data_IF_675000112459
#
_entry.id   IF_675000112459
#
_cell.length_a   1.000
_cell.length_b   1.000
_cell.length_c   1.000
_cell.angle_alpha   90.00
_cell.angle_beta   90.00
_cell.angle_gamma   90.00
#
_symmetry.space_group_name_H-M   'P 1'
#
loop_
_entity.id
_entity.type
_entity.pdbx_description
1 polymer ?
#
# COMPACT_ATOMS: atom_id res chain seq x y z
N UNK A 1 -5.68 -28.30 4.69
CA UNK A 1 -5.74 -27.63 5.87
C UNK A 1 -5.53 -28.91 6.88
N UNK A 2 -5.61 -30.16 7.15
CA UNK A 2 -5.29 -31.47 7.85
C UNK A 2 -3.65 -31.00 8.17
N UNK A 3 -3.14 -30.68 7.07
CA UNK A 3 -1.04 -30.95 7.13
C UNK A 3 -0.57 -30.28 8.15
N UNK A 4 -1.26 -28.74 7.73
CA UNK A 4 -0.30 -27.80 8.62
C UNK A 4 -0.40 -27.62 9.85
N UNK A 5 -1.76 -28.19 10.69
CA UNK A 5 -2.30 -28.31 12.04
C UNK A 5 -1.08 -28.91 12.68
N UNK A 6 -1.26 -30.46 12.02
CA UNK A 6 -0.09 -31.43 12.14
C UNK A 6 1.12 -31.06 12.79
N UNK A 7 1.58 -30.55 11.76
CA UNK A 7 3.13 -29.62 11.81
C UNK A 7 3.05 -29.00 12.90
N UNK A 8 2.14 -28.20 13.22
CA UNK A 8 2.19 -26.70 14.10
C UNK A 8 1.83 -27.74 15.78
N UNK A 9 0.88 -28.40 15.64
CA UNK A 9 1.29 -29.59 17.02
C UNK A 9 2.32 -30.68 17.56
N UNK A 10 3.15 -30.55 16.38
CA UNK A 10 4.54 -31.67 16.69
C UNK A 10 5.19 -30.45 16.69
N UNK A 11 5.45 -29.03 16.53
CA UNK A 11 6.32 -28.44 16.75
C UNK A 11 6.14 -27.96 18.19
N UNK A 12 4.86 -27.53 18.64
CA UNK A 12 4.39 -27.42 19.84
C UNK A 12 4.65 -28.37 20.96
N UNK A 13 4.64 -29.42 20.44
CA UNK A 13 5.32 -31.09 21.42
C UNK A 13 6.50 -30.73 22.03
N UNK A 14 7.52 -30.33 20.55
CA UNK A 14 8.94 -30.26 20.75
C UNK A 14 9.37 -28.88 21.76
N UNK A 15 8.84 -28.39 21.32
CA UNK A 15 8.87 -27.13 22.83
C UNK A 15 8.70 -27.26 23.96
N UNK A 16 7.92 -27.97 24.31
CA UNK A 16 7.32 -28.36 25.74
C UNK A 16 8.06 -29.79 26.39
N UNK A 17 8.67 -30.55 25.32
CA UNK A 17 9.30 -31.36 25.78
C UNK A 17 10.49 -31.04 26.77
N UNK A 18 10.90 -29.90 26.24
CA UNK A 18 12.18 -29.11 27.19
C UNK A 18 11.72 -28.25 28.30
N UNK A 19 10.33 -28.27 28.43
CA UNK A 19 10.10 -27.49 30.16
C UNK A 19 9.14 -28.46 30.78
N UNK A 20 9.83 -28.81 31.70
CA UNK A 20 8.90 -29.35 33.27
C UNK A 20 7.31 -28.40 33.75
N UNK A 21 6.84 -28.18 33.23
CA UNK A 21 5.30 -28.19 33.61
C UNK A 21 4.16 -27.92 32.46
N UNK A 22 3.65 -29.11 32.52
CA UNK A 22 2.52 -29.67 31.40
C UNK A 22 1.09 -29.72 31.92
N UNK A 23 0.70 -29.85 33.11
CA UNK A 23 -0.25 -30.34 33.44
C UNK A 23 -1.86 -29.71 33.99
N UNK A 24 -1.39 -28.24 33.83
CA UNK A 24 -2.64 -27.42 33.90
C UNK A 24 -3.24 -26.78 32.40
N UNK A 25 -2.51 -26.86 31.24
CA UNK A 25 -2.56 -26.84 30.01
C UNK A 25 -3.76 -27.76 29.09
N UNK A 26 -3.64 -28.82 29.47
CA UNK A 26 -4.53 -29.74 28.55
C UNK A 26 -6.28 -30.04 29.26
N UNK A 27 -6.53 -29.51 29.92
CA UNK A 27 -7.84 -29.49 30.81
C UNK A 27 -8.96 -28.68 29.80
N UNK A 28 -8.48 -27.37 29.07
CA UNK A 28 -9.02 -26.58 28.58
C UNK A 28 -9.22 -26.93 27.06
N UNK A 29 -8.70 -27.55 26.29
CA UNK A 29 -8.93 -27.78 24.57
C UNK A 29 -9.97 -28.90 24.56
N UNK A 30 -11.17 -28.54 24.12
CA UNK A 30 -11.99 -29.45 23.48
C UNK A 30 -12.21 -29.53 22.38
N UNK A 31 -11.63 -30.37 21.60
CA UNK A 31 -11.26 -31.13 19.86
C UNK A 31 -12.61 -31.31 19.99
N UNK A 32 -12.68 -31.23 18.07
CA UNK A 32 -13.88 -31.69 17.70
C UNK A 32 -13.81 -33.49 17.58
N UNK A 33 -15.19 -34.33 17.57
CA UNK A 33 -15.00 -35.41 17.80
C UNK A 33 -14.46 -36.74 17.05
N UNK A 34 -13.65 -35.81 15.70
CA UNK A 34 -13.46 -37.28 14.76
C UNK A 34 -11.56 -37.58 14.96
N UNK A 35 -11.09 -36.89 15.98
CA UNK A 35 -9.44 -37.17 15.79
C UNK A 35 -9.02 -37.80 16.80
N UNK A 36 -9.91 -38.92 17.63
CA UNK A 36 -9.85 -39.21 19.02
C UNK A 36 -8.83 -40.37 19.25
N UNK A 37 -8.28 -41.01 18.33
CA UNK A 37 -8.34 -43.28 18.15
C UNK A 37 -6.79 -43.14 18.70
N UNK A 38 -5.60 -42.06 18.20
CA UNK A 38 -4.08 -42.74 18.54
C UNK A 38 -3.35 -41.71 19.12
N UNK A 39 -3.73 -40.45 19.45
CA UNK A 39 -2.53 -39.76 20.50
C UNK A 39 -3.33 -39.47 21.75
N UNK A 40 -4.65 -39.54 21.85
CA UNK A 40 -4.98 -39.65 23.42
C UNK A 40 -4.71 -40.88 23.92
N UNK A 41 -4.58 -42.12 23.47
CA UNK A 41 -4.26 -43.57 24.51
C UNK A 41 -2.38 -43.24 24.35
N UNK A 42 -1.68 -42.76 23.76
CA UNK A 42 0.06 -42.50 24.15
C UNK A 42 -0.25 -41.83 25.25
N UNK A 43 -0.69 -40.39 24.85
CA UNK A 43 -0.45 -39.64 26.12
C UNK A 43 -1.29 -40.11 27.79
N UNK A 44 -2.17 -40.91 27.81
CA UNK A 44 -2.92 -41.23 28.56
C UNK A 44 -1.84 -42.86 29.64
N UNK A 45 -1.05 -43.61 28.57
CA UNK A 45 -0.04 -44.33 28.73
C UNK A 45 1.01 -44.27 29.28
N UNK A 46 1.98 -42.57 29.33
CA UNK A 46 2.68 -42.12 29.47
C UNK A 46 2.56 -41.27 31.16
N UNK A 47 1.33 -40.88 31.53
CA UNK A 47 1.22 -40.01 32.35
C UNK A 47 1.37 -40.89 33.69
N UNK A 48 0.70 -42.46 33.44
CA UNK A 48 0.49 -43.80 34.39
C UNK A 48 2.05 -43.66 35.16
N UNK A 49 2.73 -43.23 34.48
CA UNK A 49 4.10 -43.80 34.90
C UNK A 49 5.49 -43.13 35.74
N UNK A 50 4.94 -42.14 36.23
CA UNK A 50 5.89 -41.24 36.76
C UNK A 50 5.00 -40.71 37.99
N UNK A 51 5.56 -40.96 39.40
CA UNK A 51 5.41 -40.71 40.82
C UNK A 51 5.51 -39.26 41.69
N UNK A 52 5.32 -39.06 42.23
CA UNK A 52 5.04 -37.93 43.12
C UNK A 52 6.66 -37.06 43.42
N UNK A 53 6.52 -36.17 43.72
CA UNK A 53 7.16 -34.98 43.93
C UNK A 53 6.76 -33.60 44.42
N UNK A 54 6.93 -33.49 45.28
CA UNK A 54 6.34 -32.36 46.88
C UNK A 54 6.25 -30.74 45.62
N UNK A 55 5.57 -29.84 45.95
CA UNK A 55 5.01 -28.54 45.23
C UNK A 55 5.73 -27.86 46.13
N UNK A 56 6.55 -26.59 45.66
CA UNK A 56 6.99 -25.27 46.06
C UNK A 56 6.32 -24.53 45.27
N UNK A 57 5.06 -23.78 45.63
CA UNK A 57 4.71 -22.83 45.50
C UNK A 57 5.32 -21.40 45.21
N UNK A 58 6.36 -21.26 44.51
CA UNK A 58 6.87 -19.70 43.86
C UNK A 58 6.87 -19.99 42.42
N UNK A 59 5.70 -19.29 41.34
CA UNK A 59 6.17 -18.80 39.99
C UNK A 59 4.84 -18.67 39.20
N UNK A 60 3.18 -18.98 40.18
CA UNK A 60 2.29 -19.24 38.94
C UNK A 60 1.62 -17.61 39.40
N UNK A 61 1.91 -16.66 39.28
CA UNK A 61 1.71 -14.99 39.09
C UNK A 61 2.54 -14.81 38.08
N UNK A 62 3.57 -14.50 38.03
CA UNK A 62 4.52 -14.09 36.53
C UNK A 62 4.14 -14.56 35.44
N UNK A 63 3.47 -15.86 35.06
CA UNK A 63 3.16 -16.29 33.44
C UNK A 63 1.74 -15.69 33.32
N UNK A 64 0.40 -15.76 34.35
CA UNK A 64 -0.25 -15.17 33.89
C UNK A 64 -0.94 -14.12 33.82
N UNK A 65 -0.10 -13.08 34.09
CA UNK A 65 0.73 -11.76 34.31
C UNK A 65 0.85 -11.20 33.07
N UNK A 66 1.88 -12.09 32.06
CA UNK A 66 3.03 -12.53 30.81
C UNK A 66 1.93 -12.72 29.56
N UNK A 67 0.74 -13.69 30.01
CA UNK A 67 -0.16 -14.05 28.96
C UNK A 67 -1.43 -13.09 29.19
N UNK A 68 -1.59 -12.35 30.06
CA UNK A 68 -2.87 -11.01 30.08
C UNK A 68 -2.22 -9.88 29.43
N UNK A 69 -0.86 -9.61 29.77
CA UNK A 69 0.02 -8.41 28.78
C UNK A 69 0.11 -9.17 27.41
N UNK A 70 0.56 -10.05 26.71
CA UNK A 70 0.37 -10.29 25.56
C UNK A 70 -0.74 -10.64 24.94
N UNK A 71 -1.89 -11.02 25.61
CA UNK A 71 -3.27 -10.97 25.01
C UNK A 71 -4.10 -9.23 24.98
N UNK A 72 -3.47 -8.51 26.00
CA UNK A 72 -3.63 -7.00 25.71
C UNK A 72 -2.92 -6.44 24.65
N UNK A 73 -1.61 -7.02 24.50
CA UNK A 73 -1.23 -6.13 23.45
C UNK A 73 -2.11 -6.84 22.33
N UNK A 74 -1.71 -8.31 21.83
CA UNK A 74 -3.10 -8.78 20.42
C UNK A 74 -4.13 -7.60 20.33
N UNK A 75 -4.84 -7.39 21.37
CA UNK A 75 -6.01 -6.51 21.32
C UNK A 75 -5.87 -4.85 21.29
N UNK A 76 -4.67 -4.75 21.43
CA UNK A 76 -4.23 -2.94 21.36
C UNK A 76 -3.45 -2.60 19.79
N UNK A 77 -3.69 -3.78 19.23
CA UNK A 77 -3.24 -3.46 17.14
C UNK A 77 -4.61 -3.56 17.38
N UNK A 78 -4.40 -1.96 16.85
CA UNK A 78 -5.36 -1.04 16.51
C UNK A 78 -6.37 -1.58 15.15
N UNK A 79 -7.69 -1.61 15.36
CA UNK A 79 -8.37 -1.77 14.27
C UNK A 79 -8.38 -0.92 13.64
N UNK A 80 -7.87 -0.92 12.86
CA UNK A 80 -7.44 -0.14 11.55
C UNK A 80 -9.26 -0.22 11.05
N UNK A 81 -9.96 0.60 11.14
CA UNK A 81 -11.57 0.86 10.56
C UNK A 81 -11.51 0.29 9.39
N UNK A 82 -11.16 -0.75 8.58
CA UNK A 82 -11.39 -1.41 7.86
C UNK A 82 -12.42 -0.40 6.81
N UNK A 83 -12.47 0.23 6.13
CA UNK A 83 -13.22 0.94 5.47
C UNK A 83 -14.35 -0.29 5.02
N UNK A 84 -15.29 -0.18 5.47
CA UNK A 84 -16.93 -0.96 4.59
C UNK A 84 -16.66 -1.66 3.04
N UNK A 85 -16.49 -2.64 2.43
CA UNK A 85 -15.92 -2.99 1.49
C UNK A 85 -17.24 -3.64 0.67
N UNK A 86 -17.75 -2.79 -0.50
CA UNK A 86 -19.59 -2.89 -0.95
C UNK A 86 -19.58 -4.46 -1.43
N UNK A 87 -20.63 -5.10 -1.46
CA UNK A 87 -20.39 -6.63 -2.34
C UNK A 87 -21.02 -5.78 -3.53
N UNK A 88 -20.57 -7.23 -4.28
CA UNK A 88 -20.72 -7.47 -5.54
C UNK A 88 -21.80 -6.79 -6.27
N UNK A 89 -23.33 -7.04 -5.57
CA UNK A 89 -24.74 -6.74 -6.10
C UNK A 89 -24.77 -5.13 -5.71
N UNK A 90 -24.20 -4.70 -4.79
CA UNK A 90 -24.14 -3.46 -5.14
C UNK A 90 -24.23 -1.90 -5.53
N UNK A 91 -22.94 -2.55 -6.84
CA UNK A 91 -23.04 -1.69 -7.84
C UNK A 91 -22.96 -2.51 -9.40
N UNK A 92 -23.94 -2.68 -9.76
CA UNK A 92 -23.95 -3.07 -11.28
C UNK A 92 -22.91 -3.00 -12.20
N UNK A 93 -21.60 -3.76 -12.25
CA UNK A 93 -20.69 -3.33 -13.87
C UNK A 93 -21.23 -4.77 -14.47
N UNK A 94 -20.69 -4.75 -15.18
CA UNK A 94 -20.55 -6.43 -16.38
C UNK A 94 -19.51 -7.14 -15.99
N UNK A 95 -18.46 -5.93 -16.21
CA UNK A 95 -16.57 -6.69 -15.81
C UNK A 95 -16.73 -7.86 -14.60
N UNK A 96 -16.56 -9.10 -15.06
CA UNK A 96 -16.32 -9.91 -14.07
C UNK A 96 -14.84 -9.50 -13.02
N UNK A 97 -14.18 -9.49 -12.97
CA UNK A 97 -13.11 -8.60 -12.02
C UNK A 97 -12.68 -7.00 -12.03
N UNK A 98 -13.35 -6.77 -10.48
CA UNK A 98 -13.45 -4.94 -10.76
C UNK A 98 -12.70 -4.45 -9.10
N UNK A 99 -11.87 -3.62 -9.06
CA UNK A 99 -11.48 -2.89 -7.93
C UNK A 99 -11.98 -1.66 -8.18
N UNK A 100 -12.14 -0.52 -7.16
CA UNK A 100 -12.58 0.83 -6.73
C UNK A 100 -11.48 0.96 -5.33
N UNK A 101 -10.47 1.86 -5.36
CA UNK A 101 -9.36 2.30 -4.74
C UNK A 101 -9.49 3.87 -4.74
N UNK A 102 -9.15 4.33 -3.43
CA UNK A 102 -8.66 6.04 -3.75
C UNK A 102 -7.05 6.10 -3.19
N UNK A 103 -6.69 7.11 -4.12
CA UNK A 103 -5.04 7.17 -3.83
C UNK A 103 -4.50 7.34 -2.90
N UNK A 104 -4.64 8.25 -1.77
CA UNK A 104 -3.54 8.83 -0.92
C UNK A 104 -3.72 7.19 0.45
N UNK A 105 -5.17 7.41 0.62
CA UNK A 105 -5.31 6.19 2.18
C UNK A 105 -5.14 5.02 1.11
N UNK A 106 -5.23 4.27 -0.05
CA UNK A 106 -5.28 3.02 -0.56
C UNK A 106 -5.88 2.21 -0.02
N UNK A 107 -7.33 3.22 0.23
CA UNK A 107 -8.48 2.51 0.89
C UNK A 107 -9.51 1.84 -0.26
N UNK A 108 -10.01 0.39 -0.03
CA UNK A 108 -10.53 -0.11 -1.06
C UNK A 108 -12.31 -0.01 -0.99
N UNK A 109 -12.98 1.08 -1.98
CA UNK A 109 -14.42 0.94 -1.80
C UNK A 109 -15.96 -0.17 -2.17
N UNK A 110 -14.60 -1.10 -3.19
CA UNK A 110 -15.42 -2.17 -4.03
C UNK A 110 -14.59 -2.46 -4.77
N UNK A 111 -14.98 -4.08 -4.57
CA UNK A 111 -14.20 -5.40 -4.78
C UNK A 111 -14.87 -6.49 -5.30
N UNK A 112 -14.85 -7.15 -6.80
CA UNK A 112 -15.22 -8.19 -7.50
C UNK A 112 -14.33 -8.66 -8.02
N UNK A 113 -14.26 -10.21 -7.25
CA UNK A 113 -13.18 -10.77 -7.77
C UNK A 113 -12.03 -10.27 -8.03
N UNK A 114 -11.24 -9.48 -7.27
CA UNK A 114 -10.29 -9.09 -7.34
C UNK A 114 -8.97 -9.16 -7.20
N UNK A 115 -9.41 -10.24 -6.54
CA UNK A 115 -7.46 -11.41 -6.19
C UNK A 115 -7.74 -12.93 -7.30
N UNK A 116 -8.56 -12.81 -8.25
CA UNK A 116 -8.46 -13.81 -9.57
C UNK A 116 -7.50 -13.62 -10.81
N UNK A 117 -6.72 -14.02 -10.79
CA UNK A 117 -5.67 -14.44 -11.53
C UNK A 117 -5.71 -14.21 -13.00
N UNK A 118 -5.10 -13.41 -14.08
CA UNK A 118 -5.98 -12.98 -15.48
C UNK A 118 -4.64 -12.49 -16.12
N UNK A 119 -4.66 -12.24 -17.43
CA UNK A 119 -3.91 -12.17 -18.52
C UNK A 119 -4.12 -10.17 -18.32
N UNK A 120 -3.41 -9.65 -17.84
CA UNK A 120 -3.00 -8.02 -17.51
C UNK A 120 -3.34 -7.40 -19.75
N UNK A 121 -2.83 -8.10 -20.34
CA UNK A 121 -2.80 -7.59 -21.51
C UNK A 121 -1.62 -6.38 -21.59
N UNK A 122 -1.96 -5.51 -22.47
CA UNK A 122 -1.14 -4.08 -22.02
C UNK A 122 -1.43 -3.42 -20.88
N UNK A 123 -2.20 -3.64 -19.87
CA UNK A 123 -2.05 -3.42 -18.81
C UNK A 123 -0.89 -3.00 -18.21
N UNK A 124 -0.01 -4.24 -18.38
CA UNK A 124 1.38 -4.64 -18.35
C UNK A 124 2.20 -3.39 -18.17
N UNK A 125 2.37 -2.40 -19.18
CA UNK A 125 2.75 -0.91 -19.30
C UNK A 125 2.30 0.01 -17.94
N UNK A 126 1.65 -0.73 -17.57
CA UNK A 126 1.42 0.42 -15.93
C UNK A 126 2.97 0.35 -15.24
N UNK A 127 2.61 -1.15 -15.10
CA UNK A 127 4.57 -1.27 -14.40
C UNK A 127 5.51 -0.99 -15.04
N UNK A 128 5.86 -1.12 -16.49
CA UNK A 128 6.70 -0.62 -17.64
C UNK A 128 6.72 1.10 -17.23
N UNK A 129 6.04 1.77 -17.34
CA UNK A 129 5.84 2.93 -16.97
C UNK A 129 6.13 3.93 -15.67
N UNK A 130 5.92 2.88 -14.02
CA UNK A 130 6.29 3.40 -13.39
C UNK A 130 7.85 3.26 -12.88
N UNK A 131 8.84 2.34 -13.81
CA UNK A 131 10.06 2.03 -13.29
C UNK A 131 10.78 2.73 -14.42
N UNK A 132 10.26 3.16 -15.48
CA UNK A 132 11.04 4.35 -16.34
C UNK A 132 10.51 5.97 -15.74
N UNK A 133 9.55 5.97 -14.96
CA UNK A 133 9.05 7.01 -14.65
C UNK A 133 10.32 7.44 -13.22
N UNK A 134 10.12 6.35 -12.22
CA UNK A 134 10.93 6.15 -11.11
C UNK A 134 12.03 6.62 -11.36
N UNK A 135 13.11 5.74 -12.71
CA UNK A 135 14.35 6.07 -13.34
C UNK A 135 14.76 7.79 -13.39
N UNK A 136 13.45 8.12 -13.93
CA UNK A 136 13.81 9.91 -14.08
C UNK A 136 13.60 10.13 -13.23
N UNK A 137 12.85 10.67 -12.23
CA UNK A 137 12.80 11.12 -10.78
C UNK A 137 13.86 10.86 -10.01
N UNK A 138 14.48 9.53 -10.10
CA UNK A 138 15.94 8.89 -9.50
C UNK A 138 17.21 9.95 -10.08
N UNK A 139 17.00 10.18 -10.89
CA UNK A 139 18.14 11.00 -11.83
C UNK A 139 18.66 9.57 -12.71
N UNK A 140 18.28 8.31 -12.74
CA UNK A 140 19.00 7.25 -13.09
C UNK A 140 18.84 7.54 -14.85
N UNK A 141 17.61 8.13 -15.40
CA UNK A 141 17.66 8.48 -16.75
C UNK A 141 16.89 9.64 -17.21
N UNK A 142 17.69 10.13 -17.86
CA UNK A 142 17.21 11.53 -18.37
C UNK A 142 16.18 11.18 -19.44
N UNK A 143 14.95 12.21 -19.01
CA UNK A 143 13.81 12.70 -20.36
C UNK A 143 14.28 12.96 -21.09
N UNK A 144 15.14 13.62 -21.70
CA UNK A 144 15.54 13.90 -22.78
C UNK A 144 16.41 12.67 -23.76
N UNK A 145 16.93 12.00 -22.96
CA UNK A 145 18.27 10.80 -23.06
C UNK A 145 17.45 10.52 -24.17
N UNK A 146 18.44 10.07 -25.71
CA UNK A 146 18.51 9.70 -26.96
C UNK A 146 18.46 8.03 -26.69
N UNK A 147 16.72 7.26 -27.21
CA UNK A 147 17.13 6.24 -27.13
C UNK A 147 17.18 5.46 -28.73
N UNK A 148 18.05 4.64 -28.94
CA UNK A 148 18.28 4.12 -30.15
C UNK A 148 17.46 2.98 -30.19
N UNK A 149 16.52 2.62 -31.38
CA UNK A 149 15.63 1.49 -31.10
C UNK A 149 16.71 -0.01 -31.61
N UNK A 150 16.71 -1.02 -31.29
CA UNK A 150 17.01 -1.91 -31.37
C UNK A 150 16.19 -3.29 -32.83
N UNK A 151 16.87 -3.61 -33.00
CA UNK A 151 16.07 -4.57 -34.38
C UNK A 151 14.46 -5.46 -33.59
N UNK A 152 15.09 -6.06 -32.29
CA UNK A 152 14.36 -6.53 -31.34
C UNK A 152 12.59 -5.40 -31.20
N UNK A 153 12.94 -4.38 -30.91
CA UNK A 153 12.43 -3.44 -30.75
C UNK A 153 11.18 -3.05 -31.80
N UNK A 154 12.27 -3.00 -32.57
CA UNK A 154 11.51 -2.42 -34.19
C UNK A 154 10.64 -3.69 -34.74
N UNK A 155 11.11 -5.24 -34.26
CA UNK A 155 9.86 -6.36 -34.82
C UNK A 155 9.26 -6.42 -33.81
N UNK A 156 8.64 -5.59 -32.57
CA UNK A 156 7.73 -6.19 -32.26
C UNK A 156 6.06 -5.45 -32.99
N UNK A 157 4.71 -6.33 -32.87
CA UNK A 157 3.83 -6.29 -33.39
C UNK A 157 2.63 -5.68 -32.21
N UNK A 158 1.85 -5.65 -32.88
CA UNK A 158 0.75 -5.17 -32.10
C UNK A 158 0.07 -3.57 -32.00
N UNK A 159 -0.32 -2.79 -30.83
CA UNK A 159 -0.14 -1.71 -31.08
C UNK A 159 1.41 -1.41 -31.17
N UNK A 160 1.89 -0.23 -31.77
CA UNK A 160 3.22 0.24 -32.05
C UNK A 160 3.27 1.14 -33.19
N UNK A 161 4.34 2.49 -32.94
CA UNK A 161 4.72 3.07 -33.90
C UNK A 161 5.23 3.08 -35.47
N UNK A 162 5.53 1.99 -35.64
CA UNK A 162 6.28 1.57 -36.38
C UNK A 162 7.50 1.99 -36.27
N UNK A 163 9.02 1.71 -35.13
CA UNK A 163 10.10 2.33 -35.00
C UNK A 163 10.82 1.59 -35.91
N UNK A 164 11.71 2.05 -37.08
CA UNK A 164 12.77 1.90 -37.54
C UNK A 164 14.08 1.18 -37.10
N UNK A 165 14.70 0.12 -36.78
CA UNK A 165 15.83 -0.36 -36.47
C UNK A 165 17.11 0.66 -36.60
N UNK A 166 17.60 1.10 -35.70
CA UNK A 166 18.68 2.57 -35.26
C UNK A 166 17.16 3.80 -35.15
N UNK A 167 16.62 3.95 -34.87
CA UNK A 167 15.65 5.01 -34.76
C UNK A 167 16.23 5.62 -33.63
N UNK A 168 15.86 6.77 -33.66
CA UNK A 168 16.10 7.49 -32.44
C UNK A 168 15.15 8.60 -31.83
N UNK A 169 14.72 8.56 -30.68
CA UNK A 169 13.75 8.87 -30.59
C UNK A 169 14.25 9.57 -28.59
N UNK A 170 13.52 10.37 -27.59
CA UNK A 170 13.88 10.71 -26.51
C UNK A 170 12.63 9.72 -25.71
N UNK A 171 13.37 9.81 -24.51
CA UNK A 171 12.75 8.93 -23.58
C UNK A 171 11.43 9.48 -23.47
N UNK A 172 11.43 11.03 -23.21
CA UNK A 172 9.82 11.08 -23.16
C UNK A 172 8.90 11.09 -24.62
N UNK A 173 9.59 11.33 -25.44
CA UNK A 173 8.61 10.81 -26.90
C UNK A 173 8.29 9.21 -26.44
N UNK A 174 8.91 8.17 -26.44
CA UNK A 174 8.90 6.98 -26.11
C UNK A 174 7.49 6.54 -25.41
N UNK A 175 8.01 7.26 -24.06
CA UNK A 175 7.32 7.07 -22.80
C UNK A 175 5.40 7.69 -23.21
N UNK A 176 5.85 9.11 -23.66
CA UNK A 176 4.29 9.38 -23.97
C UNK A 176 3.38 8.59 -25.46
N UNK A 177 4.45 7.58 -26.29
CA UNK A 177 4.02 6.84 -27.12
C UNK A 177 3.38 5.30 -26.48
N UNK A 178 4.22 4.95 -25.41
CA UNK A 178 3.86 3.99 -24.67
C UNK A 178 2.22 4.15 -23.63
N UNK A 179 2.21 5.63 -22.89
CA UNK A 179 1.13 6.07 -22.26
C UNK A 179 -0.09 6.24 -23.40
N UNK A 180 0.27 6.89 -24.41
CA UNK A 180 -1.18 7.65 -25.56
C UNK A 180 -1.62 5.86 -26.28
N UNK A 181 -0.62 5.65 -27.54
CA UNK A 181 -1.24 4.55 -28.35
C UNK A 181 -0.75 3.20 -27.74
N UNK A 182 0.02 2.95 -26.71
CA UNK A 182 0.33 1.49 -26.06
C UNK A 182 1.11 1.01 -26.94
N UNK A 183 2.34 1.79 -27.71
CA UNK A 183 3.27 1.22 -28.51
C UNK A 183 4.14 0.28 -27.46
N UNK A 184 4.39 -1.17 -28.50
CA UNK A 184 4.95 -1.88 -27.80
C UNK A 184 6.80 -1.78 -28.15
N UNK A 185 6.72 -1.30 -29.03
CA UNK A 185 8.23 -1.07 -29.65
C UNK A 185 9.01 -0.27 -28.98
N UNK A 186 7.93 0.97 -28.23
CA UNK A 186 8.69 2.02 -27.30
C UNK A 186 8.64 1.28 -26.16
N UNK A 187 7.79 0.73 -25.74
CA UNK A 187 8.29 -0.01 -23.95
C UNK A 187 9.39 -0.72 -24.07
N UNK A 188 9.47 -1.95 -25.77
CA UNK A 188 11.11 -2.64 -25.06
C UNK A 188 12.11 -1.62 -25.59
N UNK A 189 12.04 -0.85 -26.21
CA UNK A 189 13.25 0.22 -26.40
C UNK A 189 13.55 1.25 -25.18
N UNK A 190 12.76 1.38 -24.46
CA UNK A 190 12.62 2.28 -23.00
C UNK A 190 13.24 1.08 -21.68
N UNK A 191 12.45 -0.45 -21.90
CA UNK A 191 13.12 -1.58 -21.43
C UNK A 191 14.61 -1.82 -21.17
N UNK A 192 14.97 -1.92 -22.51
CA UNK A 192 16.51 -2.05 -23.46
C UNK A 192 16.85 -1.21 -22.67
N UNK A 193 16.47 0.35 -22.81
CA UNK A 193 17.32 1.56 -22.26
C UNK A 193 17.95 2.26 -20.96
N UNK A 194 17.09 0.79 -20.05
CA UNK A 194 17.20 1.28 -18.20
C UNK A 194 17.89 -0.32 -18.20
N UNK A 195 17.89 -1.15 -18.66
CA UNK A 195 18.70 -2.50 -17.95
C UNK A 195 19.10 -3.22 -18.94
N UNK A 196 19.57 -3.02 -20.00
CA UNK A 196 20.17 -3.20 -21.23
C UNK A 196 19.68 -4.48 -21.80
N UNK A 197 18.24 -5.15 -21.37
CA UNK A 197 17.82 -6.13 -21.94
C UNK A 197 16.24 -6.47 -21.38
N UNK A 198 15.26 -6.51 -22.37
CA UNK A 198 13.79 -6.71 -22.13
C UNK A 198 13.92 -7.66 -20.69
N UNK A 199 14.94 -9.17 -20.59
CA UNK A 199 14.96 -10.53 -19.87
C UNK A 199 15.16 -9.21 -18.33
N UNK A 200 16.24 -8.49 -18.40
CA UNK A 200 16.78 -7.64 -16.60
C UNK A 200 15.64 -7.04 -16.29
N UNK A 201 14.87 -6.25 -17.39
CA UNK A 201 13.43 -5.20 -17.34
C UNK A 201 12.67 -6.04 -16.53
N UNK A 202 12.42 -7.39 -16.76
CA UNK A 202 11.21 -8.19 -16.54
C UNK A 202 11.51 -8.66 -14.97
N UNK A 203 12.95 -8.93 -15.20
CA UNK A 203 13.47 -9.19 -13.68
C UNK A 203 13.08 -8.25 -12.71
N UNK A 204 13.47 -6.85 -13.31
CA UNK A 204 12.85 -5.57 -12.22
C UNK A 204 11.37 -5.28 -12.06
N UNK A 205 10.85 -5.77 -13.04
CA UNK A 205 9.19 -5.77 -12.57
C UNK A 205 9.00 -6.60 -11.99
N UNK A 206 9.43 -7.27 -11.66
CA UNK A 206 9.20 -8.82 -11.09
C UNK A 206 9.56 -8.53 -9.47
N UNK A 207 10.65 -7.60 -9.22
CA UNK A 207 11.40 -7.52 -8.37
C UNK A 207 10.30 -6.00 -7.66
N UNK A 208 9.83 -5.07 -8.11
CA UNK A 208 8.76 -3.79 -8.30
C UNK A 208 7.36 -4.43 -7.58
N UNK A 209 6.76 -5.42 -8.39
CA UNK A 209 5.70 -6.04 -7.87
C UNK A 209 6.00 -6.27 -6.70
N UNK A 210 6.74 -7.60 -6.03
CA UNK A 210 7.22 -7.93 -4.84
C UNK A 210 7.62 -6.78 -3.48
N UNK A 211 8.15 -5.91 -3.87
CA UNK A 211 8.00 -4.47 -3.34
C UNK A 211 6.96 -4.03 -2.90
N UNK A 212 5.51 -3.57 -3.81
CA UNK A 212 4.76 -3.29 -3.91
C UNK A 212 3.07 -4.36 -3.24
N UNK A 213 3.90 -5.48 -2.68
CA UNK A 213 3.05 -6.21 -2.33
C UNK A 213 2.33 -7.17 -3.44
N UNK A 214 2.27 -7.12 -4.21
CA UNK A 214 1.57 -7.69 -5.60
C UNK A 214 2.13 -9.37 -5.61
N UNK A 215 0.99 -9.87 -4.83
CA UNK A 215 1.43 -11.65 -4.90
C UNK A 215 1.30 -12.56 -5.65
N UNK A 216 0.45 -11.81 -6.16
CA UNK A 216 -0.79 -12.56 -7.60
C UNK A 216 -0.40 -11.63 -8.66
N UNK A 217 0.94 -11.72 -8.80
CA UNK A 217 1.70 -10.96 -10.13
C UNK A 217 2.65 -11.69 -10.37
N UNK A 218 2.92 -12.58 -11.49
CA UNK A 218 4.14 -12.17 -12.59
C UNK A 218 4.30 -12.19 -13.89
N UNK A 219 5.38 -11.37 -14.19
CA UNK A 219 5.69 -10.67 -15.55
C UNK A 219 6.60 -11.48 -16.48
N UNK A 220 6.35 -11.81 -17.67
CA UNK A 220 7.04 -12.38 -18.29
C UNK A 220 7.88 -11.24 -19.39
N UNK A 221 6.92 -10.49 -20.12
CA UNK A 221 7.40 -9.08 -21.04
C UNK A 221 7.34 -8.02 -20.43
N UNK A 222 7.19 -6.96 -20.92
CA UNK A 222 7.41 -5.79 -20.97
C UNK A 222 6.30 -4.73 -21.34
N UNK A 223 5.52 -5.38 -22.34
CA UNK A 223 4.43 -5.49 -22.82
C UNK A 223 2.94 -5.81 -22.95
N UNK A 224 2.79 -7.09 -22.32
CA UNK A 224 1.97 -7.82 -22.25
C UNK A 224 1.15 -8.28 -23.48
N UNK A 225 1.85 -8.10 -24.63
CA UNK A 225 1.37 -8.62 -26.06
C UNK A 225 1.15 -10.15 -25.79
N UNK A 226 1.92 -10.53 -25.00
CA UNK A 226 2.04 -12.20 -25.48
C UNK A 226 1.18 -12.90 -24.45
N UNK A 227 0.26 -13.70 -24.81
CA UNK A 227 -0.90 -14.47 -23.80
C UNK A 227 -0.26 -15.46 -23.45
N UNK A 228 0.69 -15.67 -22.24
CA UNK A 228 1.70 -16.43 -21.49
C UNK A 228 0.67 -16.80 -20.65
N UNK A 229 0.96 -18.49 -20.33
CA UNK A 229 0.01 -18.74 -18.95
C UNK A 229 0.67 -18.03 -17.82
N UNK A 230 2.01 -17.62 -17.70
CA UNK A 230 2.80 -17.17 -16.46
C UNK A 230 2.71 -15.82 -16.57
N UNK A 231 2.10 -15.31 -17.84
CA UNK A 231 2.23 -13.89 -17.66
C UNK A 231 0.93 -13.39 -17.19
N UNK A 232 0.84 -12.78 -15.64
CA UNK A 232 -0.62 -12.76 -15.08
C UNK A 232 -0.78 -11.66 -13.98
N UNK A 233 -1.84 -11.55 -13.79
CA UNK A 233 -1.80 -10.35 -12.28
C UNK A 233 -3.16 -10.62 -11.97
N UNK A 234 -3.98 -9.67 -10.76
CA UNK A 234 -5.19 -9.18 -10.17
C UNK A 234 -5.46 -7.91 -10.44
N UNK A 235 -7.13 -7.59 -10.72
CA UNK A 235 -7.27 -6.64 -10.15
C UNK A 235 -7.33 -5.52 -8.72
N UNK A 236 -6.74 -6.37 -8.17
CA UNK A 236 -6.44 -5.71 -6.76
C UNK A 236 -4.55 -5.33 -7.13
N UNK A 237 -3.90 -6.27 -7.75
CA UNK A 237 -2.60 -6.07 -7.94
C UNK A 237 -2.02 -4.55 -8.49
N UNK A 238 -2.98 -4.87 -9.98
CA UNK A 238 -3.02 -3.57 -11.03
C UNK A 238 -3.50 -2.23 -9.85
N UNK A 239 -4.59 -2.23 -9.28
CA UNK A 239 -4.90 -1.04 -8.44
C UNK A 239 -3.33 -0.30 -7.44
N UNK A 240 -2.65 -1.70 -6.72
CA UNK A 240 -1.49 -1.13 -6.16
C UNK A 240 -0.42 -0.66 -7.47
N UNK A 241 -0.09 -1.40 -8.31
CA UNK A 241 0.89 -0.17 -8.69
C UNK A 241 0.07 0.66 -9.85
N UNK A 242 -1.04 0.62 -10.14
CA UNK A 242 -1.68 1.92 -10.51
C UNK A 242 -1.75 3.02 -9.70
N UNK A 243 -2.05 3.33 -8.38
CA UNK A 243 -1.72 3.80 -7.41
C UNK A 243 -0.40 4.04 -7.24
N UNK A 244 0.73 3.16 -6.99
CA UNK A 244 2.03 3.26 -7.02
C UNK A 244 2.53 4.85 -8.39
N UNK A 245 1.91 4.65 -9.32
CA UNK A 245 2.57 5.08 -10.98
C UNK A 245 1.96 6.57 -10.81
N UNK A 246 0.61 6.52 -9.85
CA UNK A 246 -0.16 8.15 -9.92
C UNK A 246 0.75 8.69 -9.28
N UNK A 247 1.41 8.47 -7.74
CA UNK A 247 1.89 9.51 -7.28
C UNK A 247 2.99 10.26 -7.61
N UNK A 248 3.16 9.35 -8.99
CA UNK A 248 4.27 10.66 -9.19
C UNK A 248 3.61 11.82 -10.80
N UNK A 249 3.47 12.86 -10.41
CA UNK A 249 2.49 13.38 -10.62
C UNK A 249 2.73 13.73 -12.17
N UNK A 250 4.44 13.54 -12.21
CA UNK A 250 4.73 13.82 -13.90
C UNK A 250 4.05 12.50 -15.01
N UNK A 251 3.39 11.75 -14.80
CA UNK A 251 2.93 10.68 -15.49
C UNK A 251 1.97 10.89 -16.18
N UNK A 252 1.09 11.97 -15.08
CA UNK A 252 0.01 12.48 -15.92
C UNK A 252 0.00 13.64 -17.20
N UNK A 253 1.21 14.17 -17.08
CA UNK A 253 1.65 14.90 -18.31
C UNK A 253 1.76 14.20 -19.98
N UNK A 254 1.38 12.62 -19.33
CA UNK A 254 1.67 11.93 -20.74
C UNK A 254 0.21 11.10 -20.89
N UNK A 255 -0.15 10.62 -19.92
CA UNK A 255 -1.37 9.34 -20.05
C UNK A 255 -2.93 10.84 -20.08
N UNK A 256 -2.61 12.36 -19.47
CA UNK A 256 -3.88 12.92 -19.72
C UNK A 256 -3.89 13.39 -21.50
N UNK A 257 -3.05 13.18 -22.02
CA UNK A 257 -3.25 13.35 -23.62
C UNK A 257 -4.39 12.76 -24.23
N UNK A 258 -5.01 13.53 -25.47
CA UNK A 258 -6.11 12.90 -25.84
C UNK A 258 -5.36 12.22 -27.35
N UNK A 259 -5.01 13.92 -27.96
CA UNK A 259 -4.34 13.66 -29.16
C UNK A 259 -2.97 14.42 -29.02
N UNK A 260 -1.81 13.51 -29.93
CA UNK A 260 -0.87 14.01 -30.11
C UNK A 260 -0.29 13.57 -31.34
N UNK A 261 1.07 14.60 -31.68
CA UNK A 261 2.02 13.99 -32.58
C UNK A 261 3.08 13.73 -32.55
N UNK A 262 4.23 13.02 -33.67
CA UNK A 262 5.89 12.46 -33.09
C UNK A 262 6.19 13.02 -34.71
N UNK A 263 7.24 13.15 -34.59
CA UNK A 263 8.11 12.95 -35.96
C UNK A 263 7.86 14.05 -36.88
N UNK A 264 8.02 15.03 -36.02
CA UNK A 264 7.50 16.59 -36.50
C UNK A 264 6.66 16.89 -37.15
N UNK A 265 5.33 15.97 -36.65
CA UNK A 265 3.76 16.18 -36.49
C UNK A 265 3.48 15.11 -38.14
N UNK A 266 4.60 14.10 -38.45
CA UNK A 266 4.02 13.42 -39.40
C UNK A 266 3.24 12.08 -38.83
N UNK A 267 3.47 11.77 -37.86
CA UNK A 267 2.51 10.94 -37.08
C UNK A 267 1.82 10.94 -36.13
N UNK A 268 0.43 10.87 -36.23
CA UNK A 268 -0.51 11.13 -35.55
C UNK A 268 -0.49 10.43 -34.08
N UNK A 269 -0.98 10.23 -33.25
CA UNK A 269 -0.86 10.08 -31.50
C UNK A 269 -2.70 10.10 -31.54
N UNK A 270 -3.33 8.81 -30.90
CA UNK A 270 -4.82 9.33 -30.44
C UNK A 270 -4.68 8.16 -29.42
N UNK A 271 -5.31 9.09 -28.27
CA UNK A 271 -5.22 7.73 -26.61
C UNK A 271 -5.97 7.09 -26.63
N UNK A 272 -5.66 5.43 -26.68
CA UNK A 272 -6.68 4.27 -26.68
C UNK A 272 -7.57 3.97 -25.50
N UNK A 273 -7.36 5.13 -24.19
CA UNK A 273 -8.19 5.33 -23.22
C UNK A 273 -9.32 6.37 -23.30
N UNK A 274 -10.60 6.36 -23.92
CA UNK A 274 -11.33 7.21 -24.05
C UNK A 274 -12.34 7.60 -23.07
N UNK A 275 -11.60 7.33 -21.88
CA UNK A 275 -12.12 8.05 -20.76
C UNK A 275 -12.02 9.50 -20.47
N UNK A 276 -9.95 9.92 -21.12
CA UNK A 276 -9.67 11.13 -21.32
C UNK A 276 -10.40 11.87 -21.76
N UNK A 277 -11.55 12.03 -23.26
CA UNK A 277 -12.08 12.58 -23.93
C UNK A 277 -13.91 12.64 -22.89
N UNK A 278 -14.30 11.22 -22.74
CA UNK A 278 -15.22 11.71 -22.17
C UNK A 278 -16.06 11.08 -20.78
N UNK A 279 -15.20 11.28 -20.02
CA UNK A 279 -14.89 11.54 -18.79
C UNK A 279 -14.32 12.52 -17.62
N UNK A 280 -14.79 13.32 -17.40
CA UNK A 280 -14.30 14.79 -16.43
C UNK A 280 -14.05 14.21 -15.26
N UNK A 281 -12.68 14.73 -15.39
CA UNK A 281 -11.57 14.69 -14.40
C UNK A 281 -10.73 13.08 -14.80
N UNK A 282 -10.62 12.70 -16.06
CA UNK A 282 -10.38 11.33 -16.37
C UNK A 282 -8.17 11.98 -16.38
N UNK A 283 -7.40 10.99 -15.35
CA UNK A 283 -6.26 11.49 -15.18
C UNK A 283 -5.17 10.46 -15.98
N UNK A 284 -6.05 9.26 -16.26
CA UNK A 284 -5.39 8.02 -17.16
C UNK A 284 -6.40 6.69 -17.15
N UNK A 285 -5.50 5.73 -16.70
CA UNK A 285 -4.07 4.93 -17.14
C UNK A 285 -4.03 4.26 -18.34
N UNK A 286 -4.16 3.21 -18.40
CA UNK A 286 -3.94 2.25 -19.52
C UNK A 286 -4.95 1.04 -20.13
N UNK A 287 -5.37 1.05 -21.02
CA UNK A 287 -5.94 0.29 -21.69
C UNK A 287 -5.15 -1.35 -21.90
N UNK A 288 -6.19 -2.11 -22.15
CA UNK A 288 -5.37 -3.88 -22.22
C UNK A 288 -6.69 -4.38 -23.23
N UNK A 289 -5.81 -4.95 -24.25
CA UNK A 289 -6.90 -6.32 -25.06
C UNK A 289 -5.89 -7.14 -25.83
N UNK A 290 -6.27 -8.63 -25.33
CA UNK A 290 -5.83 -9.47 -26.33
C UNK A 290 -7.24 -10.98 -26.32
N UNK A 291 -6.92 -11.66 -27.16
CA UNK A 291 -8.10 -12.59 -27.38
C UNK A 291 -8.36 -13.36 -25.93
N UNK A 292 -7.50 -13.24 -25.37
CA UNK A 292 -6.99 -14.41 -23.75
C UNK A 292 -7.84 -13.28 -22.77
N UNK A 293 -7.15 -12.68 -22.60
CA UNK A 293 -7.12 -11.23 -21.70
C UNK A 293 -8.72 -10.68 -21.87
N UNK A 294 -9.09 -10.42 -23.08
CA UNK A 294 -10.41 -9.77 -23.08
C UNK A 294 -9.97 -8.28 -22.78
N UNK A 295 -11.15 -7.51 -22.76
CA UNK A 295 -11.03 -5.81 -22.71
C UNK A 295 -10.71 -5.66 -21.24
N UNK A 296 -9.86 -5.19 -21.12
CA UNK A 296 -8.68 -4.45 -19.48
C UNK A 296 -8.33 -3.43 -19.43
N UNK A 297 -9.06 -2.51 -18.40
CA UNK A 297 -8.62 -0.98 -18.35
C UNK A 297 -8.56 -0.83 -16.87
N UNK A 298 -7.01 -0.46 -16.44
CA UNK A 298 -6.65 0.66 -15.57
C UNK A 298 -7.39 1.90 -15.51
N UNK A 299 -8.64 2.31 -14.85
CA UNK A 299 -8.73 3.99 -14.87
C UNK A 299 -8.84 4.99 -13.79
N UNK A 300 -8.44 5.91 -13.77
CA UNK A 300 -8.03 7.04 -12.83
C UNK A 300 -8.49 8.23 -12.93
N UNK A 301 -9.13 8.95 -12.21
CA UNK A 301 -9.73 10.32 -12.00
C UNK A 301 -9.34 11.15 -10.96
N UNK A 302 -9.75 12.14 -11.19
CA UNK A 302 -9.41 13.45 -9.91
C UNK A 302 -9.97 14.36 -10.28
N UNK A 303 -11.05 14.65 -8.98
CA UNK A 303 -11.69 16.09 -9.02
C UNK A 303 -11.37 16.32 -7.60
N UNK A 304 -12.02 17.77 -6.70
CA UNK A 304 -11.73 18.41 -5.86
C UNK A 304 -10.73 18.18 -5.11
N UNK A 305 -9.09 17.74 -5.42
CA UNK A 305 -8.37 16.97 -4.78
C UNK A 305 -8.49 15.57 -4.88
N UNK A 306 -9.40 14.75 -4.73
CA UNK A 306 -9.47 13.56 -4.34
C UNK A 306 -9.66 12.34 -5.95
N UNK A 307 -8.31 11.52 -5.63
CA UNK A 307 -8.23 10.78 -6.94
C UNK A 307 -8.44 9.27 -6.73
N UNK A 308 -9.73 8.97 -7.46
CA UNK A 308 -9.64 7.23 -7.49
C UNK A 308 -9.62 6.43 -8.79
N UNK A 309 -9.01 5.18 -8.44
CA UNK A 309 -8.69 4.16 -9.13
C UNK A 309 -9.54 2.99 -9.18
N UNK A 310 -10.06 2.99 -10.87
CA UNK A 310 -10.95 1.72 -10.87
C UNK A 310 -10.31 0.49 -12.20
N UNK A 311 -10.33 -0.26 -11.96
CA UNK A 311 -9.76 -1.54 -12.61
C UNK A 311 -10.82 -2.24 -12.44
N UNK A 312 -10.62 -2.85 -14.03
CA UNK A 312 -11.54 -3.66 -14.45
C UNK A 312 -10.72 -5.04 -15.28
N UNK A 313 -10.78 -6.59 -15.38
CA UNK A 313 -10.49 -7.43 -15.86
C UNK A 313 -11.75 -7.78 -16.65
N UNK A 314 -10.78 -8.53 -18.00
CA UNK A 314 -11.76 -9.22 -18.81
C UNK A 314 -13.66 -9.17 -19.40
N UNK A 315 -13.43 -7.86 -19.40
CA UNK A 315 -14.67 -7.62 -19.77
C UNK A 315 -14.89 -8.06 -21.37
N UNK A 316 -16.20 -8.34 -21.76
CA UNK A 316 -16.35 -8.97 -22.66
C UNK A 316 -16.48 -8.07 -24.17
N UNK A 317 -16.55 -6.86 -23.50
CA UNK A 317 -16.53 -5.67 -25.04
C UNK A 317 -16.18 -4.35 -24.45
N UNK A 318 -15.29 -3.96 -25.46
CA UNK A 318 -14.72 -2.43 -25.14
C UNK A 318 -15.82 -1.60 -24.25
N UNK A 319 -17.38 -1.38 -24.66
CA UNK A 319 -18.39 -0.99 -23.83
C UNK A 319 -18.21 -1.07 -22.92
N UNK A 320 -18.25 -2.60 -22.31
CA UNK A 320 -18.64 -3.15 -20.71
C UNK A 320 -17.55 -2.71 -19.82
N UNK A 321 -16.03 -2.45 -20.42
CA UNK A 321 -15.14 -2.02 -19.73
C UNK A 321 -15.22 -0.47 -19.25
N UNK A 322 -15.31 0.30 -20.10
CA UNK A 322 -15.35 1.88 -20.26
C UNK A 322 -16.28 2.23 -19.26
N UNK A 323 -18.05 1.68 -19.54
CA UNK A 323 -18.72 1.86 -18.03
C UNK A 323 -18.72 1.32 -17.20
N UNK A 324 -18.18 -0.01 -17.30
CA UNK A 324 -18.22 -0.42 -15.80
C UNK A 324 -16.72 0.66 -14.59
N UNK A 325 -16.12 1.00 -15.55
CA UNK A 325 -14.93 2.19 -14.97
C UNK A 325 -15.78 3.32 -14.48
N UNK A 326 -16.74 3.93 -15.37
CA UNK A 326 -17.19 4.86 -15.48
C UNK A 326 -18.26 4.78 -13.99
N UNK A 327 -18.88 3.77 -13.89
CA UNK A 327 -19.89 3.50 -13.68
C UNK A 327 -19.03 3.29 -11.49
N UNK A 328 -18.01 2.81 -11.89
CA UNK A 328 -17.16 2.62 -10.56
C UNK A 328 -17.05 4.11 -9.96
N UNK A 329 -15.99 4.75 -10.78
CA UNK A 329 -15.95 6.23 -10.61
C UNK A 329 -17.05 7.04 -10.44
N UNK A 330 -18.06 6.99 -11.06
CA UNK A 330 -19.04 7.95 -10.75
C UNK A 330 -19.41 7.21 -9.18
N UNK A 331 -19.81 6.21 -8.99
CA UNK A 331 -20.11 5.67 -7.64
C UNK A 331 -19.35 5.97 -6.50
N UNK A 332 -17.70 6.35 -6.64
CA UNK A 332 -16.80 6.73 -5.10
C UNK A 332 -17.04 8.40 -5.48
N UNK A 333 -17.41 9.59 -6.23
CA UNK A 333 -17.46 10.49 -6.26
C UNK A 333 -18.48 11.13 -5.77
N UNK A 334 -19.88 10.34 -6.26
CA UNK A 334 -20.66 10.40 -5.41
C UNK A 334 -21.09 10.41 -4.18
N UNK A 335 -20.39 9.40 -3.74
CA UNK A 335 -20.61 8.61 -2.08
C UNK A 335 -19.67 9.44 -1.17
N UNK A 336 -18.22 9.50 -1.56
CA UNK A 336 -17.09 9.83 -0.85
C UNK A 336 -16.20 10.69 -0.80
N UNK A 337 -15.50 11.08 0.01
CA UNK A 337 -14.86 12.20 0.07
C UNK A 337 -13.74 11.80 1.02
N UNK A 338 -12.38 12.70 0.33
CA UNK A 338 -11.30 12.94 1.48
C UNK A 338 -11.13 13.95 2.66
N UNK A 339 -10.83 13.91 3.74
CA UNK A 339 -10.62 14.98 4.15
C UNK A 339 -9.18 15.01 5.37
N UNK A 340 -8.37 15.61 5.22
CA UNK A 340 -7.46 15.70 6.22
C UNK A 340 -7.50 15.29 7.42
N UNK A 341 -6.67 14.75 8.33
CA UNK A 341 -7.35 14.03 9.84
C UNK A 341 -6.17 14.96 10.70
N UNK A 342 -5.10 16.05 10.00
CA UNK A 342 -4.66 17.24 10.43
C UNK A 342 -5.21 18.02 10.67
N UNK A 343 -5.80 19.04 11.96
CA UNK A 343 -6.39 19.91 12.28
C UNK A 343 -5.33 21.35 11.62
N UNK A 344 -5.75 21.90 11.09
CA UNK A 344 -4.91 23.57 10.21
C UNK A 344 -4.54 23.98 11.61
N UNK A 345 -5.12 23.95 12.79
CA UNK A 345 -3.83 24.43 14.13
C UNK A 345 -2.61 23.92 14.23
N UNK A 346 -1.31 24.85 14.97
CA UNK A 346 -0.47 23.74 15.09
C UNK A 346 -0.73 23.00 16.50
N UNK A 347 0.07 21.93 16.47
CA UNK A 347 0.27 21.40 18.10
C UNK A 347 0.96 22.22 19.10
N UNK A 348 0.32 22.68 20.26
CA UNK A 348 1.58 23.56 21.23
C UNK A 348 2.58 22.36 21.51
N UNK A 349 3.68 23.19 21.88
CA UNK A 349 4.88 22.43 22.94
C UNK A 349 4.42 21.98 23.69
N UNK A 350 4.90 20.79 24.18
CA UNK A 350 4.74 19.77 25.25
C UNK A 350 6.16 20.16 26.27
N UNK A 351 6.09 20.84 27.58
CA UNK A 351 7.25 20.86 28.12
C UNK A 351 8.34 19.79 28.50
N UNK A 352 9.30 19.67 28.34
CA UNK A 352 10.23 18.24 29.01
C UNK A 352 10.66 18.98 30.75
N UNK A 353 9.97 18.24 31.63
CA UNK A 353 10.87 18.09 32.98
C UNK A 353 12.29 17.75 32.73
N UNK A 354 13.13 18.49 33.03
CA UNK A 354 14.91 17.98 33.59
C UNK A 354 15.13 17.52 32.03
N UNK A 355 14.70 18.19 31.29
CA UNK A 355 15.29 17.86 29.94
C UNK A 355 16.49 19.08 29.61
N UNK A 356 17.74 18.73 28.70
CA UNK A 356 18.37 19.48 27.95
C UNK A 356 17.39 20.50 27.06
N UNK A 357 16.72 20.34 26.40
CA UNK A 357 15.32 21.47 26.00
C UNK A 357 14.25 21.70 26.64
N UNK A 358 13.57 22.84 27.22
CA UNK A 358 12.64 22.73 28.00
C UNK A 358 11.05 21.80 27.69
N UNK A 359 11.27 22.39 26.01
CA UNK A 359 10.07 21.84 25.75
C UNK A 359 10.04 20.50 24.21
N UNK A 360 9.06 19.64 23.95
CA UNK A 360 9.37 18.92 22.62
C UNK A 360 8.20 19.15 21.77
N UNK A 361 8.42 19.40 20.24
CA UNK A 361 7.69 19.72 19.42
C UNK A 361 6.71 18.35 19.20
N UNK A 362 5.17 18.64 19.56
CA UNK A 362 4.91 17.12 19.08
C UNK A 362 4.23 17.07 17.70
N UNK A 363 4.10 16.05 16.70
CA UNK A 363 3.37 15.94 15.60
C UNK A 363 2.96 14.62 15.11
N UNK A 364 2.40 14.47 14.16
CA UNK A 364 0.73 13.50 14.42
C UNK A 364 1.83 12.59 13.26
N UNK A 365 1.59 11.31 13.97
CA UNK A 365 2.32 9.96 13.80
C UNK A 365 0.83 9.26 12.36
N UNK A 366 1.26 8.97 11.35
CA UNK A 366 0.26 7.52 10.62
C UNK A 366 -0.20 8.94 9.66
N UNK A 367 -1.56 8.24 8.94
CA UNK A 367 -2.15 8.48 7.67
C UNK A 367 -2.52 9.72 7.65
N UNK A 368 -2.38 10.25 7.06
CA UNK A 368 -2.64 12.15 6.73
C UNK A 368 -4.20 12.32 6.71
N UNK A 369 -4.66 11.25 5.90
CA UNK A 369 -6.19 11.36 5.47
C UNK A 369 -7.40 10.26 5.78
N UNK A 370 -8.35 10.85 5.70
CA UNK A 370 -9.49 9.56 6.02
C UNK A 370 -10.61 9.83 4.67
N UNK A 371 -10.66 8.55 4.23
CA UNK A 371 -11.58 8.36 2.99
C UNK A 371 -13.19 7.61 3.69
N UNK A 372 -14.37 8.61 4.11
CA UNK A 372 -15.22 8.28 4.30
C UNK A 372 -16.83 9.02 3.64
N UNK A 373 -17.82 8.42 3.84
CA UNK A 373 -19.16 8.76 3.10
C UNK A 373 -19.22 10.25 3.75
N UNK A 374 -19.41 11.25 2.23
CA UNK A 374 -19.74 12.52 2.79
C UNK A 374 -20.82 12.94 3.47
N UNK A 375 -21.64 12.57 3.75
CA UNK A 375 -22.51 12.39 4.80
C UNK A 375 -21.81 12.65 6.50
N UNK A 376 -20.84 11.79 6.49
CA UNK A 376 -19.88 11.60 7.96
C UNK A 376 -19.41 12.70 8.12
N UNK A 377 -18.52 13.12 7.11
CA UNK A 377 -17.49 14.16 6.87
C UNK A 377 -17.98 15.70 7.33
N UNK A 378 -19.46 15.39 6.93
CA UNK A 378 -19.59 17.12 7.64
C UNK A 378 -20.16 17.43 8.89
N UNK A 379 -19.77 16.38 9.81
CA UNK A 379 -19.87 16.34 11.14
C UNK A 379 -18.87 16.04 11.96
N UNK A 380 -17.70 16.29 11.36
CA UNK A 380 -16.36 15.36 12.34
C UNK A 380 -15.94 16.48 13.37
N UNK A 381 -15.73 15.81 14.35
CA UNK A 381 -15.40 16.49 15.72
C UNK A 381 -13.71 16.24 15.56
N UNK A 382 -12.85 16.69 15.76
CA UNK A 382 -11.64 16.56 16.60
C UNK A 382 -11.27 16.90 17.90
N UNK A 383 -10.97 15.73 18.23
CA UNK A 383 -10.29 15.92 20.16
C UNK A 383 -9.08 15.35 20.29
N UNK A 384 -8.11 16.60 20.66
CA UNK A 384 -6.79 16.34 21.63
C UNK A 384 -6.34 16.18 21.97
N UNK A 385 -5.74 14.50 22.81
CA UNK A 385 -4.70 14.82 24.17
C UNK A 385 -3.76 15.06 23.88
N UNK A 386 -3.55 16.06 24.62
CA UNK A 386 -1.81 16.46 25.44
C UNK A 386 -1.51 16.45 26.54
N UNK A 387 -0.54 15.86 26.82
CA UNK A 387 -0.30 16.12 28.50
C UNK A 387 0.07 17.71 28.59
N UNK A 388 0.49 18.54 29.40
CA UNK A 388 1.30 19.50 29.99
C UNK A 388 2.65 19.76 30.02
N UNK A 389 3.33 18.39 30.26
CA UNK A 389 4.32 18.13 30.61
C UNK A 389 4.79 16.80 30.02
N UNK A 390 6.15 16.60 30.11
CA UNK A 390 6.48 14.98 30.46
C UNK A 390 7.72 14.82 30.42
N UNK A 391 8.18 14.04 31.65
CA UNK A 391 9.38 13.52 32.20
C UNK A 391 10.98 13.46 30.63
N UNK A 392 12.17 13.70 31.26
CA UNK A 392 13.31 13.62 30.65
C UNK A 392 13.82 12.32 30.74
N UNK A 393 14.37 11.06 30.04
CA UNK A 393 14.53 11.64 28.45
C UNK A 393 13.14 11.21 28.06
N UNK A 394 12.92 12.46 26.39
CA UNK A 394 12.12 12.05 25.70
C UNK A 394 12.78 11.20 24.64
N UNK A 395 12.70 10.36 23.67
CA UNK A 395 12.95 9.66 22.54
C UNK A 395 12.13 10.45 21.33
N UNK A 396 12.87 10.14 20.21
CA UNK A 396 12.03 10.85 19.07
C UNK A 396 11.51 9.56 18.12
N UNK A 397 9.68 10.10 17.88
CA UNK A 397 8.90 9.07 18.06
C UNK A 397 7.98 8.75 19.12
N UNK A 398 8.13 9.05 19.99
CA UNK A 398 7.66 8.66 21.29
C UNK A 398 6.16 8.83 21.95
N UNK A 399 5.51 8.56 22.00
CA UNK A 399 4.23 8.56 21.48
C UNK A 399 3.67 9.75 23.04
N UNK A 400 3.29 10.87 22.61
CA UNK A 400 3.12 12.37 23.94
C UNK A 400 1.25 12.17 23.97
N UNK A 401 0.85 11.36 22.79
CA UNK A 401 -0.68 12.20 23.12
C UNK A 401 -1.97 11.61 21.88
N UNK A 402 -2.69 11.53 21.84
CA UNK A 402 -3.72 11.07 20.86
C UNK A 402 -4.63 12.59 20.18
N UNK A 403 -4.71 12.19 18.83
CA UNK A 403 -6.06 12.76 18.20
C UNK A 403 -7.31 11.94 17.95
N UNK A 404 -8.60 11.99 18.10
CA UNK A 404 -9.26 11.14 18.01
C UNK A 404 -10.26 12.11 17.58
N UNK A 405 -10.70 11.33 16.04
CA UNK A 405 -11.24 11.89 15.10
C UNK A 405 -12.87 11.38 15.07
N UNK A 406 -14.30 11.95 15.45
CA UNK A 406 -15.40 11.06 15.66
C UNK A 406 -16.39 12.10 14.48
N UNK A 407 -17.00 11.27 14.01
CA UNK A 407 -18.08 11.89 13.42
C UNK A 407 -19.43 10.00 13.47
N UNK A 408 -20.57 11.19 13.38
CA UNK A 408 -21.49 10.56 13.39
C UNK A 408 -22.09 9.65 14.47
N UNK A 409 -21.39 10.42 15.50
CA UNK A 409 -21.28 9.59 17.46
C UNK A 409 -20.73 8.21 17.06
N UNK A 410 -19.72 8.04 16.13
CA UNK A 410 -18.55 6.80 16.29
C UNK A 410 -17.03 7.73 16.08
N UNK A 411 -16.25 6.80 16.40
CA UNK A 411 -14.47 7.00 16.67
C UNK A 411 -14.63 6.50 15.04
N UNK A 412 -14.25 7.59 14.69
CA UNK A 412 -13.35 7.26 13.07
C UNK A 412 -12.12 7.22 12.70
N UNK A 413 -11.25 7.70 13.63
CA UNK A 413 -9.66 7.54 13.68
C UNK A 413 -8.80 7.78 15.28
N UNK A 414 -8.13 7.32 15.26
CA UNK A 414 -7.49 7.70 16.31
C UNK A 414 -5.76 7.72 15.16
N UNK A 415 -5.53 9.11 15.54
CA UNK A 415 -3.57 9.01 15.27
C UNK A 415 -2.77 9.34 16.48
N UNK A 416 -2.04 8.62 16.64
CA UNK A 416 -1.02 9.12 17.50
C UNK A 416 0.02 10.24 17.61
N UNK A 417 -0.35 11.07 18.53
CA UNK A 417 0.79 12.07 18.57
C UNK A 417 2.21 12.14 18.70
N UNK A 418 3.19 12.36 18.30
CA UNK A 418 4.64 11.70 18.98
C UNK A 418 5.68 12.88 18.82
N UNK A 419 6.81 12.66 19.51
CA UNK A 419 8.15 13.89 19.39
C UNK A 419 8.56 13.55 18.34
N UNK A 420 8.84 14.98 17.65
CA UNK A 420 9.64 15.39 16.42
C UNK A 420 10.66 14.80 16.84
N UNK A 421 11.69 15.23 17.85
CA UNK A 421 13.51 15.33 18.16
C UNK A 421 12.92 14.52 19.61
N UNK A 422 14.59 14.13 19.74
CA UNK A 422 14.93 13.64 21.05
C UNK A 422 14.88 14.99 21.73
N UNK A 423 14.68 14.92 23.34
CA UNK A 423 15.57 15.68 24.46
C UNK A 423 16.05 14.67 25.31
N UNK A 424 16.93 14.78 25.82
CA UNK A 424 17.92 14.64 26.49
C UNK A 424 17.40 14.85 28.08
N UNK A 425 17.86 13.96 28.90
CA UNK A 425 18.11 14.62 30.45
C UNK A 425 19.28 15.13 30.81
N UNK A 426 18.96 16.31 31.54
CA UNK A 426 20.16 17.55 32.29
C UNK A 426 20.88 16.35 32.90
N UNK A 427 22.56 16.65 32.69
CA UNK A 427 23.02 16.11 34.12
C UNK A 427 23.11 17.05 35.28
N UNK A 428 23.64 16.30 35.91
CA UNK A 428 24.47 16.95 37.47
C UNK A 428 25.07 18.45 36.87
N UNK A 429 25.69 18.20 36.16
CA UNK A 429 26.87 19.30 35.52
C UNK A 429 25.70 20.14 34.82
N UNK A 430 24.91 20.34 33.77
CA UNK A 430 23.99 20.78 33.35
C UNK A 430 23.49 21.96 34.04
N UNK A 431 22.91 21.16 35.15
CA UNK A 431 21.59 21.76 36.08
C UNK A 431 22.48 22.77 37.31
N UNK A 432 24.10 22.58 37.93
CA UNK A 432 24.80 22.77 38.30
C UNK A 432 25.15 24.02 37.69
N UNK A 433 25.34 24.18 36.49
CA UNK A 433 26.14 25.29 35.15
C UNK A 433 24.66 26.02 35.57
N UNK A 434 23.71 25.84 35.04
CA UNK A 434 22.56 26.65 34.81
C UNK A 434 22.35 27.66 36.64
N UNK A 435 22.34 26.97 37.14
CA UNK A 435 22.06 27.55 38.67
C UNK A 435 23.04 28.51 39.16
N UNK A 436 24.49 28.44 38.77
CA UNK A 436 25.45 28.77 38.61
C UNK A 436 25.31 30.23 37.69
N UNK A 437 25.28 30.61 36.62
CA UNK A 437 24.75 31.28 35.51
C UNK A 437 23.68 32.26 36.27
N UNK A 438 22.71 31.82 36.75
CA UNK A 438 21.50 32.24 37.06
C UNK A 438 21.76 33.39 38.66
N UNK A 439 23.20 32.45 39.48
CA UNK A 439 23.42 33.25 40.60
C UNK A 439 24.48 34.49 39.64
N UNK A 440 25.55 34.54 39.30
CA UNK A 440 26.19 35.46 38.53
C UNK A 440 25.56 36.23 37.68
N UNK A 441 24.28 36.33 37.43
CA UNK A 441 23.93 37.19 36.10
C UNK A 441 23.91 37.15 35.10
N UNK A 442 24.33 35.92 34.48
CA UNK A 442 25.50 35.56 33.15
C UNK A 442 23.75 34.97 32.28
N UNK A 443 22.28 34.67 33.00
CA UNK A 443 21.33 34.04 32.60
C UNK A 443 20.49 35.09 31.49
N UNK A 444 21.23 35.44 30.18
CA UNK A 444 20.72 36.29 29.14
C UNK A 444 19.14 35.96 28.98
N UNK A 445 18.47 37.02 29.00
CA UNK A 445 17.12 36.81 28.69
C UNK A 445 17.17 36.60 27.10
N UNK A 446 16.51 35.62 26.32
CA UNK A 446 16.38 35.01 25.42
C UNK A 446 15.06 35.10 25.56
N UNK A 447 14.23 36.09 24.72
CA UNK A 447 12.90 36.44 24.93
C UNK A 447 11.92 35.47 23.52
#
# INVERSE_FOLDING_TARGET
>A
MCTKQALFVQNLFKMLKNRSHSESLIASFKLAPACETQASQAIKRHIAKTTPISIVTWGCFSLKRLLSAALAVLLLTGQALALQTLRDDDIPIAAPCAVLMERETGAVIYEKQAHERRSPASVTKVMTMLLVVEAIESGALERDAVVTASETAASMGGSQIWLEQGERMTVSEMLKCVAVVSANDCAVALAEQLCGTESAFVRRMNERAAELGMEDTHFTNCTGLLDDDDHYTTAWDIALMSRELIRHDMIKEYTTIWMDTIRDGEFGLSNTNKLIFYYEGATGLKTGFTSKAMYCLSGTAERDGVEYIAVVLHADTSADRFESVKTLLSYAFANYGLTSLRPPEALPPVRVEMGEADSVQPVYAGDEYLLEKKGVLSGLEFSIELPESVPAPVAAGQRLGTLTVTGGGQTLARVDIVASSPVARLTFGDVYGRMLGALIGLGGADG
#
